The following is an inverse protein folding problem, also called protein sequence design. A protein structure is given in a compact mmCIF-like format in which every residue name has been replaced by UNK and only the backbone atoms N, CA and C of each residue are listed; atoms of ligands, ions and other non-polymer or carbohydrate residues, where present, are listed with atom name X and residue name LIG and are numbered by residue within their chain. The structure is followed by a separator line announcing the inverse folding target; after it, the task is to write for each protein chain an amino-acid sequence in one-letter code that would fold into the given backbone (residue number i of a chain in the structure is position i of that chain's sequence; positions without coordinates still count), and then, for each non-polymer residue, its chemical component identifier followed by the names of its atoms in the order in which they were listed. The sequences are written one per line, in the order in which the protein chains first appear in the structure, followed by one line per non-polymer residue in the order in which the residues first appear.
data_IF_564729151015
#
_entry.id   IF_564729151015
#
_cell.length_a   1.000
_cell.length_b   1.000
_cell.length_c   1.000
_cell.angle_alpha   90.00
_cell.angle_beta   90.00
_cell.angle_gamma   90.00
#
_symmetry.space_group_name_H-M   'P 1'
#
loop_
_entity.id
_entity.type
_entity.pdbx_description
1 polymer ?
#
# COMPACT_ATOMS: atom_id res chain seq x y z
N UNK A 1 -13.89 2.61 15.75
CA UNK A 1 -15.27 1.37 16.87
C UNK A 1 -13.32 0.53 16.84
N UNK A 2 -13.44 0.08 18.24
CA UNK A 2 -12.17 -1.31 18.33
C UNK A 2 -12.87 -2.50 17.76
N UNK A 3 -12.50 -3.51 17.00
CA UNK A 3 -12.55 -4.50 16.98
C UNK A 3 -11.94 -5.83 17.06
N UNK A 4 -12.10 -6.84 17.80
CA UNK A 4 -11.09 -7.63 18.64
C UNK A 4 -10.40 -8.33 17.32
N UNK A 5 -9.42 -8.38 17.42
CA UNK A 5 -8.54 -9.37 16.51
C UNK A 5 -8.89 -11.01 16.26
N UNK A 6 -9.78 -11.56 16.82
CA UNK A 6 -10.38 -12.72 16.69
C UNK A 6 -11.49 -12.99 15.63
N UNK A 7 -12.19 -11.60 15.62
CA UNK A 7 -13.28 -11.60 14.55
C UNK A 7 -14.48 -11.66 15.17
N UNK A 8 -14.32 -11.38 16.41
CA UNK A 8 -15.79 -11.89 16.84
C UNK A 8 -16.84 -11.06 17.46
N UNK A 9 -15.90 -9.48 17.38
CA UNK A 9 -17.00 -8.21 17.18
C UNK A 9 -17.49 -7.78 16.15
N UNK A 10 -18.79 -8.96 15.32
CA UNK A 10 -19.11 -8.51 13.70
C UNK A 10 -19.73 -7.01 13.86
N UNK A 11 -20.76 -7.09 14.37
CA UNK A 11 -21.88 -5.78 14.57
C UNK A 11 -22.08 -5.19 15.53
N UNK A 12 -21.58 -3.99 15.55
CA UNK A 12 -21.81 -2.21 16.54
C UNK A 12 -22.26 -1.25 15.77
N UNK A 13 -21.53 -1.19 14.70
CA UNK A 13 -21.94 -0.07 13.45
C UNK A 13 -22.06 0.17 12.22
N UNK A 14 -22.69 -0.76 11.68
CA UNK A 14 -23.38 -1.08 10.33
C UNK A 14 -21.97 -0.78 9.39
N UNK A 15 -20.76 -0.84 9.87
CA UNK A 15 -19.73 -0.79 9.07
C UNK A 15 -19.59 -1.74 8.85
N UNK A 16 -19.11 -2.51 7.71
CA UNK A 16 -18.94 -3.73 7.00
C UNK A 16 -17.39 -4.24 7.61
N UNK A 17 -16.48 -3.36 7.61
CA UNK A 17 -14.81 -3.39 8.36
C UNK A 17 -14.70 -2.26 9.49
N UNK A 18 -13.89 -2.13 10.15
CA UNK A 18 -13.29 -1.44 11.08
C UNK A 18 -12.35 -0.26 10.36
N UNK A 19 -11.79 0.77 11.30
CA UNK A 19 -10.86 1.60 10.72
C UNK A 19 -9.84 1.27 10.87
N UNK A 20 -9.32 0.49 11.62
CA UNK A 20 -8.17 0.46 12.00
C UNK A 20 -8.48 -1.27 12.76
N UNK A 21 -7.05 -1.53 12.30
CA UNK A 21 -6.92 -3.05 13.64
C UNK A 21 -5.70 -2.72 14.31
N UNK A 22 -5.70 -3.53 15.72
CA UNK A 22 -4.93 -3.30 16.65
C UNK A 22 -4.39 -4.15 17.46
N UNK A 23 -2.99 -4.51 17.01
CA UNK A 23 -1.95 -5.71 17.91
C UNK A 23 -2.32 -5.73 19.32
N UNK A 24 -1.93 -7.00 20.03
CA UNK A 24 -1.56 -7.08 21.37
C UNK A 24 -0.63 -5.66 21.97
N UNK A 25 0.59 -5.51 20.82
CA UNK A 25 1.34 -4.11 21.77
C UNK A 25 0.18 -2.93 21.17
N UNK A 26 -0.50 -3.22 21.11
CA UNK A 26 -1.32 -1.54 21.36
C UNK A 26 -0.98 -0.48 19.86
N UNK A 27 -0.61 0.22 20.03
CA UNK A 27 0.06 1.45 19.02
C UNK A 27 1.14 1.16 18.17
N UNK A 28 1.81 0.43 18.49
CA UNK A 28 3.29 -0.17 17.70
C UNK A 28 2.64 -1.16 16.30
N UNK A 29 1.75 -1.65 16.58
CA UNK A 29 0.83 -2.80 16.04
C UNK A 29 -0.42 -2.92 15.50
N UNK A 30 -0.85 -0.80 15.42
CA UNK A 30 -1.98 -0.57 14.84
C UNK A 30 -1.84 0.02 13.51
N UNK A 31 -2.96 -1.18 12.11
CA UNK A 31 -3.03 -0.17 10.85
C UNK A 31 -3.88 0.42 10.61
N UNK A 32 -4.34 1.54 9.90
CA UNK A 32 -5.29 1.49 9.11
C UNK A 32 -6.45 0.03 8.36
N UNK A 33 -7.04 -0.10 8.43
CA UNK A 33 -7.88 -1.10 7.98
C UNK A 33 -7.75 -1.22 6.08
N UNK A 34 -7.75 0.26 5.71
CA UNK A 34 -7.55 -0.11 4.54
C UNK A 34 -6.16 0.40 3.91
N UNK A 35 -5.17 -0.12 2.77
CA UNK A 35 -4.33 0.61 2.25
C UNK A 35 -4.53 0.47 0.97
N UNK A 36 -3.35 1.05 0.04
CA UNK A 36 -3.41 1.39 -1.84
C UNK A 36 -2.36 1.20 -1.88
N UNK A 37 -2.38 0.52 -2.97
CA UNK A 37 -1.12 -0.45 -3.85
C UNK A 37 -1.35 0.36 -5.07
N UNK A 38 -0.33 1.60 -5.83
CA UNK A 38 -0.44 2.05 -6.83
C UNK A 38 0.69 0.81 -7.50
N UNK A 39 0.50 0.88 -9.16
CA UNK A 39 0.86 -0.31 -9.64
C UNK A 39 0.52 -0.39 -11.16
N UNK A 40 1.88 -0.40 -12.43
CA UNK A 40 1.92 -0.08 -13.37
C UNK A 40 0.62 -0.80 -14.22
N UNK A 41 0.10 -0.05 -15.37
CA UNK A 41 -0.83 -0.76 -15.89
C UNK A 41 -0.83 -1.65 -16.61
N UNK A 42 0.38 -1.89 -17.14
CA UNK A 42 0.86 -3.21 -17.70
C UNK A 42 -0.02 -4.45 -17.30
N UNK A 43 0.12 -4.25 -15.49
CA UNK A 43 -0.15 -5.43 -14.93
C UNK A 43 -1.65 -5.38 -15.17
N UNK A 44 -2.97 -4.78 -15.46
CA UNK A 44 -4.02 -4.57 -15.64
C UNK A 44 -4.93 -6.17 -15.60
N UNK A 45 -4.22 -6.71 -16.96
CA UNK A 45 -5.05 -7.64 -17.04
C UNK A 45 -5.02 -9.04 -16.14
N UNK A 46 -4.16 -9.24 -15.63
CA UNK A 46 -3.62 -10.35 -14.86
C UNK A 46 -4.51 -9.66 -13.31
N UNK A 47 -3.92 -9.05 -12.92
CA UNK A 47 -4.22 -8.30 -11.84
C UNK A 47 -5.93 -8.37 -11.68
N UNK A 48 -7.10 -7.88 -12.66
CA UNK A 48 -8.07 -7.62 -13.03
C UNK A 48 -8.54 -9.34 -12.56
N UNK A 49 -8.57 -10.01 -13.36
CA UNK A 49 -8.36 -11.52 -13.47
C UNK A 49 -8.60 -12.09 -12.29
N UNK A 50 -7.21 -11.53 -11.72
CA UNK A 50 -7.08 -12.75 -10.20
C UNK A 50 -7.10 -11.70 -8.76
N UNK A 51 -7.89 -11.26 -9.36
CA UNK A 51 -8.15 -9.72 -7.74
C UNK A 51 -7.49 -10.08 -6.94
N UNK A 52 -5.45 -9.94 -7.27
CA UNK A 52 -4.36 -10.32 -6.55
C UNK A 52 -3.22 -9.87 -7.37
N UNK A 53 -2.31 -9.63 -6.46
CA UNK A 53 -0.50 -9.21 -6.57
C UNK A 53 0.10 -9.33 -6.10
N UNK A 54 1.30 -9.52 -6.24
CA UNK A 54 2.57 -9.87 -4.81
C UNK A 54 2.69 -8.34 -4.17
N UNK A 55 2.73 -8.12 -3.35
CA UNK A 55 2.69 -6.77 -2.78
C UNK A 55 3.88 -5.69 -2.85
N UNK A 56 3.94 -4.76 -3.23
CA UNK A 56 5.41 -4.04 -3.02
C UNK A 56 5.12 -2.52 -2.27
N UNK A 57 5.20 -1.57 -2.52
CA UNK A 57 5.42 -0.47 -1.64
C UNK A 57 3.52 -0.05 -1.97
N UNK A 58 3.12 0.38 -0.69
CA UNK A 58 1.85 0.69 -0.24
C UNK A 58 1.81 1.71 0.53
N UNK A 59 0.37 2.47 0.66
CA UNK A 59 0.32 3.40 1.68
C UNK A 59 -1.39 3.74 1.76
N UNK A 60 -1.88 4.38 3.10
CA UNK A 60 -3.38 4.81 3.51
C UNK A 60 -3.51 5.58 2.31
N UNK A 61 -3.20 6.39 1.99
CA UNK A 61 -3.71 8.07 1.18
C UNK A 61 -4.41 7.25 0.02
N UNK A 62 -5.42 7.66 -0.53
CA UNK A 62 -6.03 7.21 -1.99
C UNK A 62 -6.02 8.59 -2.59
N UNK A 63 -5.39 8.35 -3.96
CA UNK A 63 -5.25 9.59 -4.91
C UNK A 63 -5.92 9.39 -5.85
N UNK A 64 -6.51 10.53 -6.56
CA UNK A 64 -7.73 10.62 -7.24
C UNK A 64 -7.30 10.16 -8.46
N UNK A 65 -6.13 10.35 -9.19
CA UNK A 65 -5.37 10.32 -10.53
C UNK A 65 -4.01 9.56 -10.61
N UNK A 66 -3.78 8.89 -11.55
CA UNK A 66 -2.15 8.06 -11.38
C UNK A 66 -1.08 9.77 -11.35
N UNK A 67 -1.41 10.80 -11.83
CA UNK A 67 -0.71 11.87 -11.45
C UNK A 67 -0.24 12.94 -9.70
N UNK A 68 -1.78 12.50 -9.80
CA UNK A 68 -1.30 13.07 -8.14
C UNK A 68 -0.46 11.72 -6.78
N UNK A 69 -0.71 10.22 -7.11
CA UNK A 69 0.16 9.15 -7.07
C UNK A 69 1.23 9.12 -6.98
N UNK A 70 1.74 9.25 -8.47
CA UNK A 70 3.40 9.81 -8.98
C UNK A 70 3.70 10.91 -8.26
N UNK A 71 3.28 12.09 -7.95
CA UNK A 71 3.69 13.40 -7.34
C UNK A 71 4.14 13.10 -5.52
N UNK A 72 2.86 12.43 -5.31
CA UNK A 72 3.53 12.11 -3.71
C UNK A 72 4.23 10.74 -3.68
N UNK A 73 3.97 9.78 -4.62
CA UNK A 73 5.31 9.02 -4.22
C UNK A 73 6.55 8.57 -4.85
N UNK A 74 6.79 10.11 -5.34
CA UNK A 74 8.05 10.47 -6.38
C UNK A 74 8.34 9.24 -7.80
N UNK A 75 7.52 8.39 -8.11
CA UNK A 75 7.16 7.87 -9.20
C UNK A 75 7.44 8.11 -10.21
N UNK A 76 8.76 8.11 -11.11
CA UNK A 76 9.06 8.54 -12.45
C UNK A 76 8.38 7.70 -13.58
N UNK A 77 7.58 8.42 -14.44
CA UNK A 77 6.80 7.96 -15.55
C UNK A 77 7.19 9.01 -16.49
N UNK A 78 7.53 8.36 -17.55
CA UNK A 78 7.51 9.43 -18.77
C UNK A 78 7.10 8.70 -20.06
N UNK A 79 5.86 8.83 -20.98
CA UNK A 79 5.36 8.06 -22.09
C UNK A 79 6.12 7.40 -22.93
N UNK A 80 6.23 6.42 -22.98
CA UNK A 80 7.41 6.21 -24.32
C UNK A 80 8.81 6.12 -23.40
N UNK A 81 9.14 6.15 -22.44
CA UNK A 81 10.39 6.36 -21.58
C UNK A 81 10.40 4.87 -21.36
N UNK A 82 11.53 4.12 -21.87
CA UNK A 82 12.14 2.48 -20.95
C UNK A 82 12.54 2.87 -19.74
N UNK A 83 12.58 3.58 -19.26
CA UNK A 83 13.48 3.77 -18.00
C UNK A 83 12.47 4.04 -17.19
N UNK A 84 11.59 4.25 -17.62
CA UNK A 84 9.79 4.25 -16.29
C UNK A 84 9.19 3.20 -15.89
N UNK A 85 9.43 3.26 -14.06
CA UNK A 85 9.48 2.17 -13.92
C UNK A 85 8.03 2.00 -13.41
N UNK A 86 6.82 2.98 -13.26
CA UNK A 86 5.73 2.39 -12.77
C UNK A 86 4.92 3.84 -13.78
N UNK A 87 3.54 3.54 -14.36
CA UNK A 87 2.31 4.68 -14.84
C UNK A 87 1.65 5.53 -13.23
N UNK A 88 1.63 3.91 -12.18
CA UNK A 88 1.09 4.17 -11.15
C UNK A 88 -0.88 4.46 -11.46
N UNK A 89 -1.16 3.78 -12.71
CA UNK A 89 -2.57 4.06 -12.98
C UNK A 89 -3.52 2.87 -12.44
N UNK A 90 -3.04 1.75 -12.22
CA UNK A 90 -3.83 0.69 -11.58
C UNK A 90 -3.65 0.46 -10.11
N UNK A 91 -4.67 0.80 -9.42
CA UNK A 91 -5.22 1.21 -8.16
C UNK A 91 -5.68 -0.25 -7.60
N UNK A 92 -4.92 -0.92 -6.61
CA UNK A 92 -5.04 -1.98 -5.80
C UNK A 92 -5.80 -1.38 -4.15
N UNK A 93 -7.13 -1.42 -3.74
CA UNK A 93 -7.70 -1.35 -2.47
C UNK A 93 -7.61 -2.67 -1.78
N UNK A 94 -7.13 -2.55 -0.89
CA UNK A 94 -7.09 -4.09 0.08
C UNK A 94 -6.89 -3.67 1.83
N UNK A 95 -7.78 -5.02 1.97
CA UNK A 95 -7.70 -5.07 3.66
C UNK A 95 -6.60 -5.22 4.13
N UNK A 96 -5.89 -4.31 5.29
CA UNK A 96 -4.47 -4.88 5.73
C UNK A 96 -4.72 -6.08 7.21
N UNK A 97 -5.63 -6.39 7.27
CA UNK A 97 -5.73 -7.62 7.93
C UNK A 97 -4.49 -8.61 7.52
N UNK A 98 -5.05 -8.79 6.18
CA UNK A 98 -3.89 -9.63 5.21
C UNK A 98 -2.48 -9.74 6.17
N UNK A 99 -2.29 -8.33 6.23
CA UNK A 99 -1.00 -8.57 6.60
C UNK A 99 -0.39 -8.78 8.24
N UNK A 100 -1.37 -9.49 9.03
CA UNK A 100 -1.46 -9.44 10.61
C UNK A 100 -0.78 -10.62 10.40
N UNK A 101 0.31 -11.37 10.94
CA UNK A 101 0.45 -12.86 11.92
C UNK A 101 0.86 -12.84 13.23
N UNK A 102 0.02 -13.39 13.95
CA UNK A 102 -0.29 -13.13 15.31
C UNK A 102 -1.01 -12.01 15.86
N UNK A 103 -1.37 -11.12 15.63
CA UNK A 103 -1.93 -10.27 15.72
C UNK A 103 -0.63 -8.84 15.49
N UNK A 104 0.33 -8.97 15.15
CA UNK A 104 1.57 -8.34 14.61
C UNK A 104 1.76 -8.18 13.35
N UNK A 105 1.80 -6.54 12.24
CA UNK A 105 2.06 -5.82 11.49
C UNK A 105 3.01 -6.78 10.65
N UNK A 106 3.12 -7.20 9.69
CA UNK A 106 4.08 -8.01 8.97
C UNK A 106 5.01 -7.08 7.76
N UNK A 107 5.10 -5.94 8.04
CA UNK A 107 5.74 -4.71 6.81
C UNK A 107 6.82 -4.46 7.69
N UNK A 108 7.58 -3.40 6.88
CA UNK A 108 8.69 -2.35 7.59
C UNK A 108 8.47 -1.19 6.60
N UNK A 109 9.43 -0.15 7.08
CA UNK A 109 10.05 1.15 6.36
C UNK A 109 10.88 0.54 5.41
N UNK A 110 10.80 1.22 4.21
CA UNK A 110 11.82 0.88 2.90
C UNK A 110 13.03 1.13 3.27
N UNK A 111 14.06 1.27 2.57
CA UNK A 111 15.24 1.81 2.81
C UNK A 111 15.07 2.61 1.54
N UNK A 112 15.64 3.70 1.59
CA UNK A 112 15.73 5.14 0.69
C UNK A 112 16.33 4.76 -0.84
N UNK A 113 15.77 4.83 -1.73
CA UNK A 113 16.64 4.60 -3.54
C UNK A 113 16.47 3.18 -3.83
N UNK A 114 14.40 3.17 -3.39
CA UNK A 114 14.33 1.95 -3.90
C UNK A 114 15.03 0.84 -3.40
N UNK A 115 15.51 0.99 -1.83
CA UNK A 115 16.51 -0.32 -1.09
C UNK A 115 18.20 -0.40 -1.19
N UNK A 116 18.86 0.43 -1.83
CA UNK A 116 19.92 0.78 -2.22
C UNK A 116 20.21 1.70 -1.07
N UNK A 117 19.92 2.84 -0.37
CA UNK A 117 20.10 3.68 -0.04
C UNK A 117 20.57 3.09 1.97
N UNK A 118 21.50 3.81 2.63
CA UNK A 118 21.63 3.04 3.82
C UNK A 118 20.79 3.60 5.28
N UNK A 119 19.85 4.15 4.77
CA UNK A 119 19.08 5.48 5.61
C UNK A 119 17.58 4.57 5.21
N UNK A 120 16.62 4.42 6.09
CA UNK A 120 15.10 4.34 6.26
C UNK A 120 14.15 5.62 5.21
N UNK A 121 13.24 5.24 4.57
CA UNK A 121 12.17 6.53 3.61
C UNK A 121 10.99 6.11 4.32
N UNK A 122 10.93 6.47 5.19
CA UNK A 122 9.10 6.57 5.57
C UNK A 122 8.44 6.70 5.47
N UNK A 123 8.32 8.34 4.72
CA UNK A 123 7.93 9.53 4.18
C UNK A 123 9.18 9.90 2.90
N UNK A 124 8.40 9.66 1.76
CA UNK A 124 8.58 9.49 0.49
C UNK A 124 9.86 10.98 0.54
N UNK A 125 11.19 11.12 0.03
CA UNK A 125 11.91 12.04 -0.32
C UNK A 125 13.29 11.64 -1.29
N UNK A 126 13.34 10.25 -1.28
CA UNK A 126 14.48 9.90 -2.01
C UNK A 126 14.50 10.62 -3.95
N UNK A 127 13.44 10.78 -4.27
CA UNK A 127 13.23 11.27 -5.86
C UNK A 127 12.79 12.82 -5.98
N UNK A 128 13.23 13.75 -5.10
CA UNK A 128 12.65 15.69 -5.19
C UNK A 128 12.35 15.84 -6.67
N UNK A 129 12.65 15.45 -7.56
CA UNK A 129 12.79 15.44 -9.18
C UNK A 129 11.55 15.13 -9.55
N UNK A 130 10.92 13.66 -9.06
CA UNK A 130 10.08 13.38 -9.41
C UNK A 130 8.16 13.48 -8.66
N UNK A 131 8.47 14.23 -7.99
CA UNK A 131 7.44 15.32 -7.09
C UNK A 131 7.23 15.82 -5.71
N UNK A 132 6.72 16.06 -5.02
CA UNK A 132 6.71 16.76 -3.95
C UNK A 132 6.78 16.12 -2.66
N UNK A 133 6.75 14.85 -2.31
CA UNK A 133 7.50 13.66 -1.48
C UNK A 133 6.14 14.31 -0.05
N UNK A 134 6.93 13.20 0.74
CA UNK A 134 6.07 13.56 2.28
C UNK A 134 5.10 12.56 2.99
N UNK A 135 4.50 11.40 1.79
CA UNK A 135 3.67 10.46 2.15
C UNK A 135 4.33 9.14 2.76
N UNK A 136 3.48 8.78 3.31
CA UNK A 136 4.27 7.41 3.86
C UNK A 136 3.79 6.15 2.81
N UNK A 137 5.12 5.45 3.15
CA UNK A 137 4.97 3.90 2.20
C UNK A 137 5.90 3.31 2.92
N UNK A 138 5.23 1.77 2.70
CA UNK A 138 6.11 0.53 3.64
C UNK A 138 6.00 -0.40 2.44
N UNK A 139 6.64 -1.78 2.84
CA UNK A 139 6.82 -2.61 2.31
C UNK A 139 6.36 -4.38 3.17
N UNK A 140 5.71 -5.11 2.89
CA UNK A 140 5.48 -6.26 3.67
C UNK A 140 7.27 -6.76 3.76
N UNK A 141 7.18 -7.46 5.16
CA UNK A 141 8.72 -8.18 5.27
C UNK A 141 8.84 -9.27 4.25
N UNK A 142 7.94 -9.73 3.82
CA UNK A 142 7.84 -11.07 2.68
C UNK A 142 8.18 -10.47 1.86
N UNK A 143 8.83 -10.61 0.81
CA UNK A 143 9.41 -10.19 -0.65
C UNK A 143 7.75 -11.32 -1.21
N UNK A 144 7.35 -10.56 -2.39
CA UNK A 144 5.87 -11.52 -3.00
C UNK A 144 4.76 -11.89 -2.23
N UNK A 145 4.60 -11.10 -1.10
CA UNK A 145 3.56 -11.12 -0.57
C UNK A 145 2.09 -10.97 -1.27
N UNK A 146 1.49 -12.26 -1.47
CA UNK A 146 0.16 -11.74 -2.39
C UNK A 146 -0.83 -11.41 -1.42
N UNK A 147 -1.27 -10.22 -1.80
CA UNK A 147 -2.82 -9.59 -1.18
C UNK A 147 -3.77 -9.69 -2.03
N UNK A 148 -4.88 -10.05 -1.65
CA UNK A 148 -5.87 -9.75 -2.54
C UNK A 148 -6.63 -8.33 -2.09
N UNK A 149 -7.08 -7.87 -3.68
CA UNK A 149 -7.70 -6.58 -3.69
C UNK A 149 -9.11 -6.56 -3.11
N UNK A 150 -10.03 -6.05 -2.59
CA UNK A 150 -11.48 -5.67 -2.72
C UNK A 150 -11.69 -5.09 -3.82
N UNK A 151 -10.95 -3.88 -4.15
CA UNK A 151 -10.92 -3.46 -5.41
C UNK A 151 -10.19 -3.58 -6.22
N UNK A 152 -10.01 -3.70 -7.62
CA UNK A 152 -8.97 -2.70 -8.55
C UNK A 152 -10.15 -1.67 -9.67
N UNK A 153 -9.08 -0.56 -9.91
CA UNK A 153 -9.35 0.40 -10.62
C UNK A 153 -8.32 1.11 -11.57
N UNK A 154 -8.63 1.47 -13.04
CA UNK A 154 -7.38 2.43 -13.90
C UNK A 154 -8.03 3.53 -13.30
N UNK A 155 -6.90 4.45 -13.06
CA UNK A 155 -7.24 5.84 -12.27
C UNK A 155 -6.20 6.72 -13.50
#
# INVERSE_FOLDING_TARGET
GWVDPWGLSRECSGKTKPDFYVGPNGPSSTMPSTAYRYMDSKYAPQTIENKSAPLSYFGYTKYKSAHEARDAYQIFYEKGNPDSWSDARLLGEFDTLQLYKNGVPQVQVPLANGGRGPGYELFTSAYPEYGKSGVLQLLPIERNYPVIFERVTII
#
